data_IF_483190326319
#
_entry.id   IF_483190326319
#
_cell.length_a   1.000
_cell.length_b   1.000
_cell.length_c   1.000
_cell.angle_alpha   90.00
_cell.angle_beta   90.00
_cell.angle_gamma   90.00
#
_symmetry.space_group_name_H-M   'P 1'
#
loop_
_entity.id
_entity.type
_entity.pdbx_description
1 polymer ?
#
# COMPACT_ATOMS: atom_id res chain seq x y z
N UNK A 1 21.95 16.22 -26.96
CA UNK A 1 21.15 15.28 -26.26
C UNK A 1 21.35 14.25 -25.44
N UNK A 2 20.54 13.08 -24.68
CA UNK A 2 20.89 12.56 -23.80
C UNK A 2 22.33 11.13 -24.68
N UNK A 3 21.93 10.49 -25.72
CA UNK A 3 22.40 9.81 -26.10
C UNK A 3 24.01 10.16 -26.39
N UNK A 4 24.17 11.26 -26.33
CA UNK A 4 25.44 12.11 -27.41
C UNK A 4 26.33 11.83 -25.35
N UNK A 5 25.62 11.98 -24.08
CA UNK A 5 26.39 12.17 -22.92
C UNK A 5 26.69 10.36 -22.98
N UNK A 6 25.89 9.44 -23.23
CA UNK A 6 25.77 7.84 -23.28
C UNK A 6 27.28 7.75 -23.91
N UNK A 7 27.10 8.09 -25.12
CA UNK A 7 28.34 7.71 -25.83
C UNK A 7 29.56 7.95 -25.35
N UNK A 8 29.76 9.28 -25.05
CA UNK A 8 31.15 9.52 -24.21
C UNK A 8 31.32 8.94 -23.01
N UNK A 9 30.59 8.66 -22.14
CA UNK A 9 30.81 7.72 -21.04
C UNK A 9 31.03 6.37 -21.63
N UNK A 10 30.49 6.21 -22.56
CA UNK A 10 30.74 4.43 -22.42
C UNK A 10 31.26 4.18 -23.97
N UNK A 11 32.51 4.44 -23.98
CA UNK A 11 33.34 4.75 -25.10
C UNK A 11 33.74 3.37 -25.67
N UNK A 12 34.16 2.73 -25.28
CA UNK A 12 34.45 1.35 -24.88
C UNK A 12 33.31 0.19 -25.55
N UNK A 13 31.86 0.22 -25.13
CA UNK A 13 31.30 -0.49 -24.99
C UNK A 13 30.14 -0.61 -26.43
N UNK A 14 30.23 -1.04 -26.78
CA UNK A 14 29.51 -1.03 -28.60
C UNK A 14 27.85 -0.90 -27.97
N UNK A 15 27.23 -0.24 -28.20
CA UNK A 15 25.69 0.43 -27.62
C UNK A 15 24.93 0.61 -28.86
N UNK A 16 24.12 -0.15 -29.03
CA UNK A 16 22.79 -0.25 -29.96
C UNK A 16 21.96 -0.06 -29.46
N UNK A 17 20.81 1.62 -30.21
CA UNK A 17 19.60 2.30 -29.68
C UNK A 17 18.84 1.67 -30.61
N UNK A 18 17.56 1.21 -30.04
CA UNK A 18 16.24 1.53 -30.69
C UNK A 18 15.22 2.66 -29.40
N UNK A 19 14.58 3.21 -30.60
CA UNK A 19 13.79 4.23 -30.12
C UNK A 19 12.81 4.04 -30.45
N UNK A 20 11.73 3.56 -29.37
CA UNK A 20 10.72 3.53 -29.63
C UNK A 20 9.74 4.49 -29.23
N UNK A 21 8.19 4.71 -29.90
CA UNK A 21 6.97 5.68 -29.50
C UNK A 21 6.93 4.78 -28.54
N UNK A 22 6.16 4.70 -27.26
CA UNK A 22 5.50 4.45 -26.26
C UNK A 22 4.25 4.87 -26.32
N UNK A 23 2.85 4.58 -26.44
CA UNK A 23 1.87 4.87 -26.62
C UNK A 23 1.25 5.05 -24.84
N UNK A 24 1.06 6.12 -24.40
CA UNK A 24 0.66 6.44 -23.26
C UNK A 24 -0.15 5.20 -22.68
N UNK A 25 -1.51 4.94 -23.16
CA UNK A 25 -2.30 3.79 -22.85
C UNK A 25 -2.02 2.58 -22.41
N UNK A 26 -0.69 2.30 -23.70
CA UNK A 26 0.12 0.89 -22.70
C UNK A 26 0.83 0.67 -21.80
N UNK A 27 1.56 2.21 -21.41
CA UNK A 27 2.70 2.46 -20.47
C UNK A 27 1.50 2.20 -18.67
N UNK A 28 0.29 2.94 -19.23
CA UNK A 28 -0.83 3.17 -18.48
C UNK A 28 -1.60 1.35 -17.81
N UNK A 29 -1.59 0.83 -18.63
CA UNK A 29 -1.85 -0.53 -18.05
C UNK A 29 -0.16 -1.45 -17.97
N UNK A 30 0.87 -1.41 -18.53
CA UNK A 30 1.70 -2.78 -18.61
C UNK A 30 1.83 -2.94 -17.18
N UNK A 31 1.74 -2.34 -16.02
CA UNK A 31 1.76 -2.40 -14.48
C UNK A 31 0.66 -3.57 -13.89
N UNK A 32 -0.35 -3.88 -14.90
CA UNK A 32 -1.43 -4.97 -14.51
C UNK A 32 -1.09 -6.35 -15.00
N UNK A 33 -0.20 -6.93 -15.77
CA UNK A 33 0.28 -7.75 -16.39
C UNK A 33 1.16 -8.32 -14.87
N UNK A 34 1.86 -7.47 -14.43
CA UNK A 34 2.58 -8.08 -13.24
C UNK A 34 1.88 -8.17 -11.51
N UNK A 35 0.65 -7.54 -11.74
CA UNK A 35 0.02 -7.51 -10.30
C UNK A 35 -0.74 -8.77 -10.49
N UNK A 36 -0.77 -10.15 -9.75
CA UNK A 36 -1.08 -10.63 -9.22
C UNK A 36 -1.65 -10.95 -7.69
N UNK A 37 -3.50 -11.73 -8.38
CA UNK A 37 -3.60 -12.13 -7.11
C UNK A 37 -2.55 -12.90 -6.09
N UNK A 38 -2.83 -12.23 -4.78
CA UNK A 38 -2.43 -12.73 -3.58
C UNK A 38 -3.35 -13.41 -2.55
N UNK A 39 -3.08 -14.39 -1.79
CA UNK A 39 -3.43 -14.69 -0.46
C UNK A 39 -2.75 -15.38 0.55
N UNK A 40 -2.74 -14.71 1.82
CA UNK A 40 -2.86 -15.49 2.97
C UNK A 40 -3.84 -15.78 4.12
N UNK A 41 -3.80 -16.18 4.68
CA UNK A 41 -4.81 -17.26 5.22
C UNK A 41 -5.98 -17.22 4.85
N UNK A 42 -6.82 -15.93 5.99
CA UNK A 42 -7.99 -15.54 5.47
C UNK A 42 -7.96 -13.67 4.36
N UNK A 43 -6.97 -13.59 4.18
CA UNK A 43 -6.79 -12.25 3.62
C UNK A 43 -6.29 -12.38 1.91
N UNK A 44 -7.07 -12.20 1.14
CA UNK A 44 -7.19 -12.25 -0.24
C UNK A 44 -7.08 -10.54 -0.76
N UNK A 45 -6.02 -10.55 -1.84
CA UNK A 45 -6.12 -8.98 -2.27
C UNK A 45 -5.85 -9.68 -4.27
N UNK A 46 -7.08 -8.97 -4.40
CA UNK A 46 -7.47 -9.41 -6.23
C UNK A 46 -7.29 -7.85 -6.67
N UNK A 47 -6.73 -8.20 -7.49
CA UNK A 47 -6.56 -6.90 -8.76
C UNK A 47 -8.07 -6.69 -9.25
N UNK A 48 -8.66 -5.61 -9.16
CA UNK A 48 -9.67 -4.64 -9.99
C UNK A 48 -10.62 -5.81 -11.13
N UNK A 49 -9.50 -5.77 -12.24
CA UNK A 49 -9.61 -6.31 -12.95
C UNK A 49 -10.00 -7.65 -13.22
N UNK A 50 -9.32 -8.49 -12.33
CA UNK A 50 -9.89 -9.86 -12.36
C UNK A 50 -10.90 -10.29 -11.30
N UNK A 51 -11.25 -9.38 -10.68
CA UNK A 51 -12.42 -9.64 -9.49
C UNK A 51 -13.60 -10.68 -9.76
N UNK A 52 -13.72 -10.58 -10.85
CA UNK A 52 -15.49 -11.36 -10.92
C UNK A 52 -14.30 -12.82 -11.83
N UNK A 53 -13.53 -13.24 -11.87
CA UNK A 53 -12.73 -14.30 -12.18
C UNK A 53 -11.89 -15.07 -11.14
N UNK A 54 -11.97 -14.40 -9.72
CA UNK A 54 -11.85 -15.56 -8.76
C UNK A 54 -12.35 -15.65 -7.53
N UNK A 55 -12.99 -17.25 -7.85
CA UNK A 55 -13.66 -17.70 -6.26
C UNK A 55 -12.94 -17.15 -4.92
N UNK A 56 -13.49 -16.79 -4.20
CA UNK A 56 -13.06 -16.50 -2.70
C UNK A 56 -13.61 -17.34 -1.89
N UNK A 57 -12.94 -18.20 -0.53
CA UNK A 57 -13.90 -19.01 0.36
C UNK A 57 -15.28 -17.73 0.81
N UNK A 58 -15.99 -18.16 1.75
CA UNK A 58 -17.11 -17.65 1.82
C UNK A 58 -16.47 -16.73 3.06
N UNK A 59 -15.41 -16.93 4.12
CA UNK A 59 -15.56 -15.80 5.50
C UNK A 59 -14.23 -15.27 4.98
N UNK A 60 -13.69 -15.27 3.50
CA UNK A 60 -12.47 -14.68 2.86
C UNK A 60 -12.38 -12.89 3.24
N UNK A 61 -11.42 -12.42 4.00
CA UNK A 61 -11.28 -11.28 3.94
C UNK A 61 -10.18 -10.74 2.74
N UNK A 62 -11.56 -9.95 2.08
CA UNK A 62 -11.22 -9.90 0.43
C UNK A 62 -11.10 -8.36 0.28
N UNK A 63 -9.94 -7.70 -0.15
CA UNK A 63 -9.71 -6.19 -0.26
C UNK A 63 -9.53 -6.27 -2.00
N UNK A 64 -10.34 -5.57 -2.71
CA UNK A 64 -10.05 -5.25 -4.02
C UNK A 64 -9.32 -3.93 -4.38
N UNK A 65 -8.13 -3.97 -5.42
CA UNK A 65 -6.94 -3.06 -5.72
C UNK A 65 -6.74 -2.50 -7.01
N UNK A 66 -7.03 -1.18 -7.19
CA UNK A 66 -6.34 -1.13 -8.07
C UNK A 66 -4.97 -0.11 -8.17
N UNK A 67 -3.75 -0.03 -7.98
CA UNK A 67 -2.65 0.99 -6.97
C UNK A 67 -2.39 2.02 -7.98
N UNK A 68 -2.78 1.59 -9.63
CA UNK A 68 -2.57 2.51 -10.30
C UNK A 68 -0.86 2.92 -10.45
N UNK A 69 -0.37 3.85 -10.86
CA UNK A 69 0.87 4.21 -10.29
C UNK A 69 1.38 4.61 -9.02
N UNK A 70 0.66 4.49 -8.13
CA UNK A 70 0.64 4.62 -6.55
C UNK A 70 1.71 3.74 -5.75
N UNK A 71 2.58 3.87 -5.02
CA UNK A 71 3.26 2.61 -4.27
C UNK A 71 2.14 2.12 -3.49
N UNK A 72 2.65 0.48 -2.89
CA UNK A 72 1.53 -0.50 -2.32
C UNK A 72 0.71 -1.43 -3.48
N UNK A 73 1.07 -1.60 -4.62
CA UNK A 73 0.43 -3.03 -5.58
C UNK A 73 0.17 -4.23 -4.44
N UNK A 74 0.76 -4.50 -3.47
CA UNK A 74 0.52 -5.67 -2.84
C UNK A 74 1.98 -7.04 -3.20
N UNK A 75 2.55 -6.32 -4.45
CA UNK A 75 3.34 -7.11 -5.29
C UNK A 75 4.66 -7.74 -4.34
N UNK A 76 4.94 -6.58 -3.09
CA UNK A 76 6.38 -6.66 -2.64
C UNK A 76 6.24 -7.34 -1.25
N UNK A 77 7.09 -8.20 -1.29
CA UNK A 77 7.40 -8.65 -0.21
C UNK A 77 7.29 -8.25 1.16
N UNK A 78 7.82 -7.26 1.64
CA UNK A 78 7.19 -6.37 2.93
C UNK A 78 6.22 -6.17 2.94
N UNK A 79 4.94 -5.58 1.81
CA UNK A 79 3.66 -5.46 2.01
C UNK A 79 2.90 -6.67 2.68
N UNK A 80 3.54 -7.82 1.91
CA UNK A 80 2.90 -9.45 2.07
C UNK A 80 3.16 -9.49 3.59
N UNK A 81 4.88 -9.12 4.16
CA UNK A 81 4.60 -9.37 5.85
C UNK A 81 3.57 -8.17 6.34
N UNK A 82 3.86 -7.51 5.92
CA UNK A 82 3.20 -6.51 6.86
C UNK A 82 1.28 -7.00 7.57
N UNK A 83 0.70 -7.43 6.06
CA UNK A 83 -0.54 -8.00 6.05
C UNK A 83 -0.48 -9.45 6.91
N UNK A 84 0.65 -10.15 7.09
CA UNK A 84 1.12 -11.13 7.71
C UNK A 84 1.29 -10.75 9.20
N UNK A 85 1.42 -9.55 9.76
CA UNK A 85 1.58 -9.70 10.58
C UNK A 85 0.79 -8.87 11.31
N UNK A 86 0.21 -8.23 10.73
CA UNK A 86 -1.56 -7.65 10.82
C UNK A 86 -2.25 -8.87 11.52
N UNK A 87 -2.51 -9.73 10.47
CA UNK A 87 -3.09 -10.80 10.66
C UNK A 87 -2.82 -11.73 12.21
N UNK A 88 -1.16 -11.94 12.44
CA UNK A 88 -0.93 -12.42 13.88
C UNK A 88 -1.71 -11.39 14.88
N UNK A 89 -1.56 -10.00 14.61
CA UNK A 89 -2.20 -9.38 15.87
C UNK A 89 -3.56 -9.47 15.67
N UNK A 90 -4.44 -9.42 14.82
CA UNK A 90 -5.74 -9.69 14.97
C UNK A 90 -6.03 -11.10 15.75
N UNK A 91 -5.02 -12.38 15.53
CA UNK A 91 -5.65 -13.47 15.99
C UNK A 91 -5.62 -13.51 17.42
N UNK A 92 -4.69 -12.62 18.02
CA UNK A 92 -3.84 -12.66 19.31
C UNK A 92 -5.08 -11.39 19.95
N UNK A 93 -5.15 -10.74 19.41
CA UNK A 93 -6.21 -9.59 19.61
C UNK A 93 -7.82 -9.58 19.34
N UNK A 94 -8.71 -10.53 18.74
CA UNK A 94 -9.64 -11.18 17.97
C UNK A 94 -11.13 -10.32 18.93
N UNK A 95 -10.82 -10.32 20.47
CA UNK A 95 -11.97 -9.46 21.31
C UNK A 95 -11.72 -8.04 21.25
N UNK A 96 -10.40 -7.49 20.77
CA UNK A 96 -10.57 -5.86 21.03
C UNK A 96 -11.12 -4.95 19.36
N UNK A 97 -11.11 -5.93 18.19
CA UNK A 97 -11.01 -5.15 16.68
C UNK A 97 -11.74 -4.48 16.56
N UNK A 98 -13.17 -3.86 17.65
CA UNK A 98 -13.86 -2.59 17.39
C UNK A 98 -13.27 -1.38 18.26
N UNK A 99 -12.60 -1.61 18.69
CA UNK A 99 -11.44 -0.58 19.68
C UNK A 99 -10.27 -0.42 19.37
N UNK A 100 -9.76 -1.31 19.26
CA UNK A 100 -8.58 -1.08 18.31
C UNK A 100 -8.01 -0.03 17.55
N UNK A 101 -7.16 0.83 17.24
CA UNK A 101 -6.63 1.76 16.80
C UNK A 101 -5.72 1.85 15.85
N UNK A 102 -5.91 1.52 14.69
CA UNK A 102 -4.69 1.26 13.53
C UNK A 102 -4.23 2.20 12.59
N UNK A 103 -2.95 2.93 12.64
CA UNK A 103 -2.70 3.87 11.97
C UNK A 103 -1.90 3.17 10.70
N UNK A 104 -2.02 3.37 9.59
CA UNK A 104 -1.49 3.46 8.21
C UNK A 104 -0.14 4.25 7.78
N UNK A 105 1.02 3.99 8.19
CA UNK A 105 2.24 5.42 7.89
C UNK A 105 2.49 5.23 6.57
N UNK A 106 2.95 6.12 5.86
CA UNK A 106 2.76 6.10 4.81
C UNK A 106 2.20 4.74 3.73
N UNK A 107 0.45 5.00 3.56
CA UNK A 107 -0.06 4.21 3.47
C UNK A 107 -0.12 3.86 1.86
N UNK A 108 0.27 4.45 0.53
CA UNK A 108 0.53 4.51 -0.39
C UNK A 108 -1.23 4.33 -1.24
N UNK A 109 -1.02 2.96 -1.70
CA UNK A 109 -2.25 2.78 -2.42
C UNK A 109 -3.64 2.33 -0.90
N UNK A 110 -3.35 2.34 -0.07
CA UNK A 110 -4.04 1.94 1.56
C UNK A 110 -4.56 0.32 1.43
N UNK A 111 -3.50 -0.40 0.52
CA UNK A 111 -3.62 -1.50 0.87
C UNK A 111 -3.53 -2.33 2.50
N UNK A 112 -2.67 -1.86 3.24
CA UNK A 112 -3.15 -2.37 4.57
C UNK A 112 -3.94 -1.94 5.75
N UNK A 113 -4.26 -0.93 4.99
CA UNK A 113 -5.35 0.10 5.74
C UNK A 113 -6.70 -0.20 5.54
N UNK A 114 -6.72 -1.14 4.20
CA UNK A 114 -8.16 -1.94 3.50
C UNK A 114 -8.15 -3.46 4.23
N UNK A 115 -6.51 -3.49 4.26
CA UNK A 115 -6.30 -4.83 4.89
C UNK A 115 -6.88 -5.00 6.24
N UNK A 116 -6.84 -4.09 7.05
CA UNK A 116 -6.85 -3.92 8.45
C UNK A 116 -8.36 -3.88 8.47
N UNK A 117 -9.62 -3.32 7.83
CA UNK A 117 -10.71 -2.92 7.74
C UNK A 117 -11.17 -4.37 7.32
N UNK A 118 -10.59 -5.15 5.92
CA UNK A 118 -11.46 -6.16 5.79
C UNK A 118 -11.05 -7.57 7.00
N UNK A 119 -9.79 -7.93 7.48
CA UNK A 119 -9.98 -8.29 9.20
C UNK A 119 -10.84 -7.75 10.29
N UNK A 120 -11.84 -6.71 10.06
CA UNK A 120 -12.92 -6.49 11.28
C UNK A 120 -12.11 -5.34 11.75
N UNK A 121 -11.27 -4.49 11.98
CA UNK A 121 -10.71 -3.45 12.85
C UNK A 121 -11.86 -2.37 12.46
N UNK A 122 -12.23 -1.38 13.41
CA UNK A 122 -13.17 -0.60 13.18
C UNK A 122 -12.28 1.29 12.77
N UNK A 123 -11.51 0.74 13.62
CA UNK A 123 -10.74 2.52 13.67
C UNK A 123 -9.47 2.72 12.78
N UNK A 124 -9.58 2.85 12.16
CA UNK A 124 -8.06 3.22 10.83
C UNK A 124 -7.98 4.17 10.35
N UNK A 125 -6.77 4.77 10.57
CA UNK A 125 -6.23 6.21 9.65
C UNK A 125 -5.19 5.83 8.85
N UNK A 126 -5.04 6.04 7.66
CA UNK A 126 -3.96 6.11 6.67
C UNK A 126 -3.63 7.70 6.53
N UNK A 127 -2.41 7.57 6.39
CA UNK A 127 -1.73 9.01 5.40
C UNK A 127 -0.73 8.51 5.06
N UNK A 128 -0.45 9.73 4.00
CA UNK A 128 0.71 9.49 3.24
C UNK A 128 1.00 11.06 2.78
N UNK A 129 2.46 11.08 2.40
CA UNK A 129 2.94 13.10 2.37
C UNK A 129 2.25 13.15 0.98
N UNK A 130 1.90 12.46 -0.12
CA UNK A 130 1.84 12.86 -1.46
C UNK A 130 0.01 12.69 -1.96
N UNK A 131 -0.37 13.64 -1.86
CA UNK A 131 -2.15 13.81 -2.22
C UNK A 131 -2.35 12.97 -3.40
N UNK A 132 -1.14 12.13 -4.23
CA UNK A 132 -1.73 11.21 -5.18
C UNK A 132 -2.02 10.53 -4.15
N UNK A 133 -1.30 9.66 -3.65
CA UNK A 133 -1.92 8.21 -2.94
C UNK A 133 -2.82 8.48 -2.23
N UNK A 134 -3.01 9.50 -1.88
CA UNK A 134 -4.52 9.69 -0.61
C UNK A 134 -5.75 9.70 -1.90
N UNK A 135 -5.63 10.08 -3.53
CA UNK A 135 -6.65 9.83 -4.08
C UNK A 135 -6.85 8.60 -4.39
N UNK A 136 -5.52 7.21 -4.60
CA UNK A 136 -5.67 5.93 -4.90
C UNK A 136 -6.39 5.35 -3.93
N UNK A 137 -6.02 5.56 -2.64
CA UNK A 137 -6.45 5.44 -1.49
C UNK A 137 -8.24 5.42 -1.36
N UNK A 138 -8.56 6.90 -1.68
CA UNK A 138 -9.76 6.71 -1.72
C UNK A 138 -10.69 6.32 -3.01
N UNK A 139 -10.30 6.14 -4.18
CA UNK A 139 -10.30 5.23 -4.91
C UNK A 139 -10.61 3.81 -4.54
N UNK A 140 -9.70 3.04 -4.09
CA UNK A 140 -9.66 1.56 -3.65
C UNK A 140 -10.40 1.88 -2.55
N UNK A 141 -10.67 2.22 -1.62
CA UNK A 141 -11.77 2.56 -0.34
C UNK A 141 -13.35 2.34 -1.10
N UNK A 142 -13.27 2.78 -2.38
CA UNK A 142 -14.92 2.97 -2.87
C UNK A 142 -15.01 1.91 -3.20
N UNK A 143 -14.45 0.68 -4.11
CA UNK A 143 -14.24 -0.30 -4.51
C UNK A 143 -14.58 -0.77 -3.73
N UNK A 144 -14.40 -1.44 -2.49
CA UNK A 144 -14.02 -1.74 -1.55
C UNK A 144 -15.92 -1.40 -0.55
N UNK A 145 -16.56 -0.84 -1.09
CA UNK A 145 -18.05 -0.34 -0.40
C UNK A 145 -18.30 -1.54 0.73
N UNK A 146 -17.95 -2.72 0.59
CA UNK A 146 -18.58 -3.54 1.64
C UNK A 146 -17.85 -4.05 2.97
N UNK A 147 -16.83 -3.15 3.23
CA UNK A 147 -15.76 -2.50 4.13
C UNK A 147 -16.60 -1.17 5.12
N UNK A 148 -15.43 -1.43 6.48
CA UNK A 148 -15.61 -0.15 7.05
C UNK A 148 -14.43 0.54 6.49
N UNK A 149 -15.24 1.73 6.05
CA UNK A 149 -14.07 2.66 5.22
C UNK A 149 -12.79 3.54 6.18
N UNK A 150 -11.94 2.96 6.06
CA UNK A 150 -10.59 4.28 6.68
C UNK A 150 -10.74 5.39 6.31
N UNK A 151 -10.49 6.29 7.65
CA UNK A 151 -9.78 7.50 6.92
C UNK A 151 -8.83 7.82 6.65
N UNK A 152 -8.60 9.05 5.90
CA UNK A 152 -6.99 9.03 4.60
C UNK A 152 -7.04 10.52 4.62
N UNK A 153 -6.02 10.86 4.98
CA UNK A 153 -5.09 12.07 4.68
C UNK A 153 -3.69 12.45 4.60
N UNK A 154 -3.89 13.35 3.87
CA UNK A 154 -2.27 13.88 3.92
C UNK A 154 -1.68 14.32 4.85
N UNK A 155 -0.78 13.85 5.66
CA UNK A 155 0.09 14.25 6.59
C UNK A 155 1.63 13.70 6.04
N UNK A 156 2.92 14.24 6.78
CA UNK A 156 4.20 14.68 6.67
C UNK A 156 5.04 13.82 7.77
N UNK A 157 5.17 12.62 8.05
CA UNK A 157 5.79 11.43 9.16
C UNK A 157 6.89 12.47 9.63
N UNK A 158 7.43 13.67 8.56
CA UNK A 158 8.66 14.29 9.45
C UNK A 158 8.30 15.60 10.27
N UNK A 159 6.94 16.04 10.12
CA UNK A 159 5.99 16.70 10.96
C UNK A 159 5.62 16.25 12.13
N UNK A 160 5.25 15.19 12.51
CA UNK A 160 4.65 14.23 13.34
C UNK A 160 3.54 13.15 12.59
N UNK A 161 3.12 12.66 13.79
CA UNK A 161 1.76 12.03 13.08
C UNK A 161 0.53 12.40 13.29
N UNK A 162 -0.08 12.34 11.74
CA UNK A 162 -1.28 13.43 11.66
C UNK A 162 -2.32 13.65 12.52
N UNK A 163 -1.87 15.19 12.80
CA UNK A 163 -3.26 16.05 14.11
C UNK A 163 -2.19 14.93 15.58
N UNK A 164 -1.33 14.35 15.65
CA UNK A 164 -0.79 13.98 16.76
C UNK A 164 -1.84 12.60 17.22
N UNK A 165 -2.15 11.98 16.45
CA UNK A 165 -2.59 10.81 16.61
C UNK A 165 -2.31 9.68 17.33
N UNK A 166 -2.64 9.09 18.12
CA UNK A 166 -1.83 7.41 18.26
C UNK A 166 -2.56 6.29 18.47
N UNK A 167 -1.99 5.14 17.94
CA UNK A 167 -2.64 4.04 17.50
C UNK A 167 -2.24 3.08 18.68
N UNK A 168 -3.16 1.75 18.52
CA UNK A 168 -2.69 1.07 19.45
C UNK A 168 -1.99 -0.09 17.93
N UNK A 169 -1.74 -0.29 17.13
CA UNK A 169 -1.15 -0.47 16.16
C UNK A 169 -0.79 0.23 14.79
N UNK A 170 0.78 0.41 15.07
CA UNK A 170 1.32 1.16 13.62
C UNK A 170 2.07 0.16 12.62
N UNK A 171 1.43 0.39 11.43
CA UNK A 171 1.60 -0.42 10.13
C UNK A 171 2.76 0.84 9.43
N UNK A 172 3.87 0.72 9.21
CA UNK A 172 4.78 1.24 8.28
C UNK A 172 5.41 0.31 7.20
N UNK A 173 5.39 0.51 5.84
CA UNK A 173 5.86 0.03 4.95
C UNK A 173 6.26 0.72 3.99
N UNK A 174 7.25 1.82 4.59
CA UNK A 174 7.91 2.61 3.66
C UNK A 174 9.51 2.59 3.25
N UNK A 175 10.34 2.92 2.56
CA UNK A 175 11.36 3.01 2.54
C UNK A 175 12.37 2.94 3.85
N UNK A 176 13.39 2.22 3.98
CA UNK A 176 14.39 2.13 5.08
C UNK A 176 15.25 3.39 5.12
N UNK A 177 15.13 4.03 3.59
CA UNK A 177 15.93 5.76 4.48
C UNK A 177 14.74 6.55 4.78
N UNK A 178 13.85 6.07 4.88
CA UNK A 178 12.66 7.62 5.42
C UNK A 178 12.44 6.52 7.10
N UNK A 179 12.61 5.32 6.93
CA UNK A 179 12.16 4.36 8.04
C UNK A 179 13.43 4.84 9.17
N UNK A 180 14.38 4.62 8.88
CA UNK A 180 15.39 4.75 9.94
C UNK A 180 15.43 6.04 11.05
N UNK A 181 15.36 7.33 10.03
CA UNK A 181 15.73 8.75 10.69
C UNK A 181 14.41 8.80 11.27
N UNK A 182 13.29 8.20 10.93
CA UNK A 182 11.39 8.48 11.78
C UNK A 182 11.24 7.67 12.27
N UNK A 183 12.08 6.66 13.11
CA UNK A 183 11.93 5.52 14.02
C UNK A 183 11.35 6.02 15.00
N UNK A 184 11.83 7.38 15.66
CA UNK A 184 10.82 8.09 16.97
C UNK A 184 9.47 8.41 16.87
N UNK A 185 9.18 9.49 15.87
CA UNK A 185 8.08 9.40 15.17
C UNK A 185 7.10 8.67 15.40
N UNK A 186 7.39 7.38 15.15
CA UNK A 186 7.12 5.87 14.69
C UNK A 186 6.46 5.37 15.86
N UNK A 187 7.66 5.13 16.89
CA UNK A 187 6.95 4.85 18.31
C UNK A 187 6.50 5.83 18.72
N UNK A 188 6.51 6.51 18.90
CA UNK A 188 5.69 7.99 19.76
C UNK A 188 4.12 7.90 19.42
N UNK A 189 4.19 6.90 17.88
CA UNK A 189 2.66 7.11 17.50
C UNK A 189 1.73 5.49 18.33
N UNK A 190 2.75 4.82 18.33
CA UNK A 190 2.19 3.80 19.59
C UNK A 190 1.93 4.10 20.86
N UNK A 191 0.20 3.93 21.37
CA UNK A 191 -0.04 4.45 22.58
C UNK A 191 1.04 3.23 23.88
N UNK A 192 1.38 3.74 24.62
CA UNK A 192 1.75 3.52 25.64
C UNK A 192 0.92 2.25 26.66
#
# INVERSE_FOLDING_TARGET
GALAVLRKDFKSVPIDFELAEIVDTDWQNAYKEFVKPWSDRQLHWIPLWEGDNIETPYDAAVVYLDAGMAFGTGAHETTRLCASRLQDYRDAHADQLDTTEVIDAGCGSGVLALSASALGFKKILGFDFDPEAITVCHSNSAENAHLVKPEFVVADLEKGFAGGHQGDLVLANIQSDVLIPHCDPLVRGVKA
#
